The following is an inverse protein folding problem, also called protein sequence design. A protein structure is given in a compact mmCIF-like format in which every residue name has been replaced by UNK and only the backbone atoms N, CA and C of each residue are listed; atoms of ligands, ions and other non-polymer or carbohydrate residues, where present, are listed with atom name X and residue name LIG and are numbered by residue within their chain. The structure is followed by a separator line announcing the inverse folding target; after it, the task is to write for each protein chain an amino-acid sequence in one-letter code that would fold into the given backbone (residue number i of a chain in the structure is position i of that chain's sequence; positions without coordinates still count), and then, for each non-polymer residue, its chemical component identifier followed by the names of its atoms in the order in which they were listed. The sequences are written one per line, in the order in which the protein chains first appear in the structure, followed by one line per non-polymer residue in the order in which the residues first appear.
data_IF_769495533959
#
_entry.id   IF_769495533959
#
_cell.length_a   1.000
_cell.length_b   1.000
_cell.length_c   1.000
_cell.angle_alpha   90.00
_cell.angle_beta   90.00
_cell.angle_gamma   90.00
#
_symmetry.space_group_name_H-M   'P 1'
#
loop_
_entity.id
_entity.type
_entity.pdbx_description
1 polymer ?
#
# COMPACT_ATOMS: atom_id res chain seq x y z
N UNK A 1 11.18 -8.21 24.83
CA UNK A 1 11.27 -6.86 23.91
C UNK A 1 10.09 -6.88 22.85
N UNK A 2 9.08 -5.46 23.43
CA UNK A 2 7.63 -5.70 23.16
C UNK A 2 7.65 -5.41 22.22
N UNK A 3 6.77 -5.30 20.67
CA UNK A 3 6.18 -4.99 19.49
C UNK A 3 6.54 -2.92 19.83
N UNK A 4 5.93 -2.45 20.89
CA UNK A 4 6.36 -1.33 20.93
C UNK A 4 7.02 -0.31 21.16
N UNK A 5 8.37 -1.27 21.47
CA UNK A 5 9.76 -0.74 21.87
C UNK A 5 10.47 -1.05 19.99
N UNK A 6 9.91 -1.75 19.30
CA UNK A 6 10.35 -1.96 17.91
C UNK A 6 9.90 -0.54 16.85
N UNK A 7 8.58 -0.20 17.33
CA UNK A 7 7.77 0.76 16.93
C UNK A 7 8.53 2.45 17.99
N UNK A 8 8.85 2.43 18.63
CA UNK A 8 9.37 3.76 19.12
C UNK A 8 10.92 3.35 19.03
N UNK A 9 11.64 2.43 18.69
CA UNK A 9 13.06 2.74 18.06
C UNK A 9 13.28 3.09 16.94
N UNK A 10 12.02 2.68 15.58
CA UNK A 10 12.00 3.30 14.21
C UNK A 10 12.11 4.47 14.21
N UNK A 11 11.29 4.95 15.70
CA UNK A 11 10.85 6.78 15.70
C UNK A 11 12.24 7.70 15.40
N UNK A 12 12.80 7.14 16.19
CA UNK A 12 14.30 7.59 16.71
C UNK A 12 15.29 7.70 15.87
N UNK A 13 15.41 6.93 14.82
CA UNK A 13 16.94 6.63 14.35
C UNK A 13 17.15 7.37 12.87
N UNK A 14 16.18 7.63 12.19
CA UNK A 14 16.31 8.41 10.72
C UNK A 14 15.70 9.58 10.66
N UNK A 15 16.44 10.98 10.45
CA UNK A 15 15.74 12.19 10.17
C UNK A 15 14.24 12.09 9.64
N UNK A 16 13.13 12.31 10.40
CA UNK A 16 12.01 12.49 9.81
C UNK A 16 11.62 12.93 8.51
N UNK A 17 10.65 12.23 7.20
CA UNK A 17 10.71 12.49 6.18
C UNK A 17 11.31 14.06 5.51
N UNK A 18 12.34 14.56 4.92
CA UNK A 18 12.21 16.22 4.92
C UNK A 18 11.21 16.11 3.24
N UNK A 19 10.65 15.36 3.20
CA UNK A 19 9.76 15.23 1.72
C UNK A 19 7.98 16.05 2.06
N UNK A 20 8.03 16.12 3.36
CA UNK A 20 6.97 16.72 3.73
C UNK A 20 7.22 18.44 4.21
N UNK A 21 8.12 18.89 3.73
CA UNK A 21 9.03 20.18 4.35
C UNK A 21 8.36 21.98 2.98
N UNK A 22 7.69 21.39 2.39
CA UNK A 22 7.26 21.64 0.85
C UNK A 22 9.14 22.39 0.13
N UNK A 23 10.18 21.99 1.08
CA UNK A 23 11.43 22.68 0.11
C UNK A 23 11.92 21.29 -0.94
N UNK A 24 11.01 20.42 -1.44
CA UNK A 24 11.23 19.71 -2.73
C UNK A 24 10.72 20.30 -3.92
N UNK A 25 12.24 20.94 -4.68
CA UNK A 25 12.10 21.51 -5.49
C UNK A 25 11.23 20.88 -6.24
N UNK A 26 9.90 21.32 -7.40
CA UNK A 26 9.62 21.10 -8.20
C UNK A 26 8.92 19.56 -8.81
N UNK A 27 8.82 18.92 -7.58
CA UNK A 27 8.91 17.12 -8.64
C UNK A 27 7.97 16.36 -7.73
N UNK A 28 7.08 16.92 -6.99
CA UNK A 28 5.89 16.63 -6.14
C UNK A 28 4.42 16.65 -6.71
N UNK A 29 4.37 17.54 -7.25
CA UNK A 29 2.92 18.19 -8.09
C UNK A 29 3.05 17.40 -9.24
N UNK A 30 3.83 17.22 -9.97
CA UNK A 30 4.17 16.72 -11.44
C UNK A 30 4.02 15.36 -11.14
N UNK A 31 4.39 14.66 -10.48
CA UNK A 31 4.01 13.34 -10.20
C UNK A 31 2.75 13.11 -9.88
N UNK A 32 2.35 13.65 -9.24
CA UNK A 32 0.85 13.70 -8.45
C UNK A 32 0.00 13.61 -9.76
N UNK A 33 0.29 14.91 -10.27
CA UNK A 33 -0.97 15.09 -11.61
C UNK A 33 -0.72 13.97 -13.09
N UNK A 34 0.64 13.67 -12.94
CA UNK A 34 0.75 12.55 -14.04
C UNK A 34 -0.14 11.20 -13.66
N UNK A 35 -0.24 10.62 -12.24
CA UNK A 35 -0.72 9.27 -11.62
C UNK A 35 -2.73 9.86 -11.90
N UNK A 36 -2.91 11.46 -11.25
CA UNK A 36 -4.29 11.57 -11.80
C UNK A 36 -4.93 11.69 -12.90
N UNK A 37 -4.10 12.27 -13.94
CA UNK A 37 -4.02 11.87 -15.90
C UNK A 37 -4.29 10.58 -15.72
N UNK A 38 -3.67 9.19 -15.08
CA UNK A 38 -3.66 8.00 -15.54
C UNK A 38 -5.15 7.44 -14.44
N UNK A 39 -5.76 8.03 -13.67
CA UNK A 39 -6.96 7.80 -13.50
C UNK A 39 -8.03 8.37 -14.10
N UNK A 40 -7.78 9.41 -14.38
CA UNK A 40 -8.78 9.80 -15.44
C UNK A 40 -8.51 8.95 -17.15
N UNK A 41 -7.37 8.88 -17.43
CA UNK A 41 -7.67 7.78 -18.59
C UNK A 41 -8.51 6.13 -18.04
N UNK A 42 -8.18 5.81 -17.32
CA UNK A 42 -8.66 4.80 -16.78
C UNK A 42 -10.39 4.53 -16.77
N UNK A 43 -11.09 5.67 -15.76
CA UNK A 43 -12.22 5.61 -16.15
C UNK A 43 -13.02 5.96 -17.53
N UNK A 44 -11.88 6.62 -18.10
CA UNK A 44 -12.56 7.17 -19.56
C UNK A 44 -12.79 5.67 -20.25
N UNK A 45 -11.47 5.09 -20.70
CA UNK A 45 -11.49 3.66 -20.53
C UNK A 45 -12.17 3.29 -20.46
N UNK A 46 -12.57 2.53 -19.35
CA UNK A 46 -13.23 1.43 -19.00
C UNK A 46 -14.57 1.67 -18.29
N UNK A 47 -15.23 2.83 -17.81
CA UNK A 47 -15.89 2.81 -17.06
C UNK A 47 -16.79 4.51 -17.41
N UNK A 48 -16.69 4.93 -18.67
CA UNK A 48 -17.64 5.44 -19.27
C UNK A 48 -18.80 4.65 -19.75
N UNK A 49 -19.96 5.10 -19.02
CA UNK A 49 -21.58 4.59 -19.66
C UNK A 49 -21.88 5.99 -21.02
N UNK A 50 -22.68 5.05 -21.42
CA UNK A 50 -23.27 5.45 -22.49
C UNK A 50 -24.83 5.18 -22.25
N UNK A 51 -26.10 5.38 -23.60
CA UNK A 51 -27.31 5.37 -23.62
C UNK A 51 -27.40 3.92 -23.87
N UNK A 52 -26.85 2.90 -24.19
CA UNK A 52 -26.98 1.84 -24.45
C UNK A 52 -26.35 0.41 -23.33
N UNK A 53 -25.10 1.08 -22.81
CA UNK A 53 -24.57 0.42 -21.26
C UNK A 53 -24.08 1.32 -20.60
N UNK A 54 -24.72 0.49 -18.94
CA UNK A 54 -24.33 0.86 -17.95
C UNK A 54 -23.15 0.28 -17.25
N UNK A 55 -21.77 1.08 -16.92
CA UNK A 55 -20.34 0.55 -16.35
C UNK A 55 -20.10 1.12 -15.33
N UNK A 56 -21.02 1.11 -13.99
CA UNK A 56 -20.71 1.32 -12.90
C UNK A 56 -18.77 1.22 -12.74
N UNK A 57 -18.13 2.28 -11.81
CA UNK A 57 -17.41 2.58 -11.22
C UNK A 57 -17.21 1.91 -9.71
N UNK A 58 -16.59 1.40 -8.78
CA UNK A 58 -16.39 1.23 -7.64
C UNK A 58 -15.29 2.00 -6.89
N UNK A 59 -15.46 3.21 -6.84
CA UNK A 59 -15.26 4.64 -6.45
C UNK A 59 -13.61 4.40 -5.76
N UNK A 60 -14.53 3.57 -4.36
CA UNK A 60 -13.45 3.29 -3.08
C UNK A 60 -12.41 2.57 -3.48
N UNK A 61 -12.62 1.60 -4.29
CA UNK A 61 -11.51 0.27 -4.75
C UNK A 61 -10.47 1.44 -5.40
N UNK A 62 -10.86 1.58 -6.83
CA UNK A 62 -10.03 3.31 -7.69
C UNK A 62 -8.81 3.95 -7.01
N UNK A 63 -9.86 4.42 -5.84
CA UNK A 63 -9.53 5.59 -5.31
C UNK A 63 -8.23 5.15 -4.49
N UNK A 64 -8.29 3.75 -3.54
CA UNK A 64 -7.51 3.02 -3.09
C UNK A 64 -5.81 2.64 -4.04
N UNK A 65 -6.26 2.22 -5.08
CA UNK A 65 -5.27 2.22 -6.28
C UNK A 65 -4.51 3.47 -6.40
N UNK A 66 -5.13 4.60 -6.91
CA UNK A 66 -4.74 5.62 -7.01
C UNK A 66 -3.14 6.06 -5.74
N UNK A 67 -4.40 6.12 -4.45
CA UNK A 67 -3.37 6.22 -3.37
C UNK A 67 -1.69 5.64 -3.21
N UNK A 68 -2.03 4.13 -3.77
CA UNK A 68 -1.02 2.98 -3.85
C UNK A 68 -0.04 3.84 -5.04
N UNK A 69 -0.66 4.26 -5.85
CA UNK A 69 0.57 4.85 -7.16
C UNK A 69 0.96 5.89 -6.88
N UNK A 70 0.40 6.57 -6.25
CA UNK A 70 1.25 7.96 -5.50
C UNK A 70 1.93 7.92 -4.79
N UNK A 71 1.97 6.94 -3.41
CA UNK A 71 2.40 6.97 -2.56
C UNK A 71 4.24 5.81 -3.03
N UNK A 72 3.81 4.85 -3.98
CA UNK A 72 5.00 4.25 -4.60
C UNK A 72 5.72 4.80 -5.98
N UNK A 73 5.52 6.23 -6.23
CA UNK A 73 5.84 7.32 -7.00
C UNK A 73 6.36 7.83 -6.69
N UNK A 74 6.11 8.72 -5.17
CA UNK A 74 6.99 9.09 -4.49
C UNK A 74 7.84 8.64 -3.96
N UNK A 75 7.78 7.59 -3.34
CA UNK A 75 8.41 7.00 -2.21
C UNK A 75 9.64 6.03 -2.79
N UNK A 76 9.37 5.27 -4.29
CA UNK A 76 9.97 4.60 -4.85
C UNK A 76 10.46 4.76 -6.33
N UNK A 77 10.24 6.70 -6.13
CA UNK A 77 10.43 7.00 -8.07
C UNK A 77 9.80 6.23 -8.90
N UNK A 78 9.18 5.56 -9.02
CA UNK A 78 8.16 4.75 -10.22
C UNK A 78 6.82 4.37 -9.25
N UNK A 79 5.48 4.28 -9.97
CA UNK A 79 4.42 3.49 -10.23
C UNK A 79 4.35 2.12 -10.34
N UNK A 80 3.46 1.63 -8.77
CA UNK A 80 3.62 0.22 -9.38
C UNK A 80 2.70 -0.49 -10.26
N UNK A 81 1.70 0.50 -10.85
CA UNK A 81 0.64 0.35 -11.91
C UNK A 81 -0.22 -0.44 -11.73
N UNK A 82 -1.01 0.20 -10.45
CA UNK A 82 -2.52 -0.24 -9.93
C UNK A 82 -3.83 0.00 -10.69
N UNK A 83 -3.43 1.48 -11.49
CA UNK A 83 -4.55 2.18 -12.33
C UNK A 83 -4.32 1.83 -13.77
N UNK A 84 -2.77 1.84 -14.47
CA UNK A 84 -2.41 1.11 -15.27
C UNK A 84 -3.47 -0.14 -15.92
N UNK A 85 -3.08 -1.35 -15.10
CA UNK A 85 -3.33 -2.71 -15.46
C UNK A 85 -5.32 -2.54 -15.15
N UNK A 86 -5.32 -1.73 -14.10
CA UNK A 86 -6.66 -1.98 -13.19
C UNK A 86 -6.98 -3.60 -12.09
N UNK A 87 -5.80 -3.33 -11.73
CA UNK A 87 -5.58 -4.90 -11.07
C UNK A 87 -5.04 -4.87 -9.65
N UNK A 88 -5.33 -5.25 -9.09
CA UNK A 88 -4.40 -5.23 -7.17
C UNK A 88 -3.12 -6.01 -7.64
N UNK A 89 -2.31 -5.14 -8.02
CA UNK A 89 -0.78 -5.80 -7.92
C UNK A 89 -0.54 -6.24 -6.72
N UNK A 90 -0.11 -7.62 -6.87
CA UNK A 90 0.44 -7.85 -6.02
C UNK A 90 0.13 -8.79 -4.56
N UNK A 91 -1.33 -8.73 -4.99
CA UNK A 91 -2.24 -8.95 -4.10
C UNK A 91 -2.10 -8.13 -2.49
N UNK A 92 -1.82 -7.03 -3.37
CA UNK A 92 -1.46 -6.40 -2.12
C UNK A 92 -2.68 -5.27 -1.38
N UNK A 93 -3.95 -5.53 -2.07
CA UNK A 93 -5.66 -4.84 -1.25
C UNK A 93 -6.05 -6.11 -0.76
N UNK A 94 -5.88 -7.32 -1.15
CA UNK A 94 -6.17 -8.82 -0.58
C UNK A 94 -5.53 -8.95 0.76
N UNK A 95 -4.08 -8.83 0.85
CA UNK A 95 -3.10 -8.92 1.66
C UNK A 95 -3.49 -8.16 2.94
N UNK A 96 -3.76 -7.30 2.44
CA UNK A 96 -3.74 -5.64 3.69
C UNK A 96 -5.09 -5.75 4.48
N UNK A 97 -6.51 -6.43 3.75
CA UNK A 97 -7.79 -6.45 4.25
C UNK A 97 -7.54 -8.28 4.86
N UNK A 98 -7.07 -9.14 4.62
CA UNK A 98 -6.36 -10.48 5.30
C UNK A 98 -5.64 -9.77 6.90
N UNK A 99 -4.92 -9.19 6.86
CA UNK A 99 -4.37 -8.62 7.99
C UNK A 99 -5.03 -7.40 8.89
N UNK A 100 -6.21 -7.15 8.74
CA UNK A 100 -6.95 -6.90 9.84
C UNK A 100 -7.20 -7.59 10.77
N UNK A 101 -8.04 -8.71 10.41
CA UNK A 101 -8.23 -9.76 11.68
C UNK A 101 -7.31 -10.53 12.42
N UNK A 102 -6.02 -10.03 11.63
CA UNK A 102 -4.93 -11.00 12.24
C UNK A 102 -4.46 -10.35 12.97
N UNK A 103 -4.10 -8.79 12.44
CA UNK A 103 -3.90 -7.21 13.89
C UNK A 103 -4.75 -7.29 14.89
N UNK A 104 -6.16 -7.87 14.64
CA UNK A 104 -7.17 -7.60 15.37
C UNK A 104 -6.77 -8.73 16.63
N UNK A 105 -6.35 -10.36 16.43
CA UNK A 105 -6.15 -11.11 17.43
C UNK A 105 -4.43 -11.31 18.16
N UNK A 106 -3.75 -10.46 17.41
CA UNK A 106 -2.78 -9.55 17.75
C UNK A 106 -2.79 -8.81 18.70
N UNK A 107 -3.17 -7.71 18.88
CA UNK A 107 -4.21 -6.84 19.70
C UNK A 107 -4.66 -7.26 21.12
N UNK A 108 -5.30 -7.66 20.94
CA UNK A 108 -6.34 -8.78 21.83
C UNK A 108 -5.97 -9.89 22.64
N UNK A 109 -4.82 -10.58 22.26
CA UNK A 109 -3.99 -12.02 22.75
C UNK A 109 -2.97 -11.89 22.77
N UNK A 110 -2.70 -11.17 24.10
CA UNK A 110 -1.41 -10.78 24.93
C UNK A 110 0.17 -11.95 24.96
N UNK A 111 -0.29 -13.31 24.13
CA UNK A 111 0.31 -14.33 24.15
C UNK A 111 0.62 -15.03 22.45
N UNK A 112 -0.33 -14.10 21.86
CA UNK A 112 -0.34 -14.48 20.41
C UNK A 112 0.73 -14.24 19.64
N UNK A 113 1.58 -13.39 19.94
CA UNK A 113 2.93 -12.93 19.54
C UNK A 113 3.71 -13.84 19.78
N UNK A 114 4.23 -14.42 21.09
CA UNK A 114 4.48 -15.53 21.20
C UNK A 114 4.71 -16.60 20.58
N UNK A 115 3.26 -17.27 20.33
CA UNK A 115 2.95 -18.47 19.07
C UNK A 115 3.48 -18.15 18.11
N UNK A 116 3.12 -17.00 17.61
CA UNK A 116 3.32 -16.67 15.73
C UNK A 116 4.52 -16.92 15.87
N UNK A 117 5.31 -16.38 16.83
CA UNK A 117 7.15 -16.16 16.64
C UNK A 117 7.64 -17.33 16.92
N UNK A 118 6.68 -18.65 17.36
CA UNK A 118 7.57 -19.85 18.00
C UNK A 118 7.76 -20.71 16.21
N UNK A 119 8.18 -21.39 16.42
CA UNK A 119 8.43 -23.14 15.51
C UNK A 119 7.01 -23.66 15.31
N UNK A 120 6.10 -24.35 14.22
CA UNK A 120 6.68 -23.44 12.75
C UNK A 120 6.01 -22.26 12.49
N UNK A 121 5.06 -21.81 13.16
CA UNK A 121 4.41 -20.49 12.72
C UNK A 121 5.21 -19.11 12.48
N UNK A 122 6.43 -19.11 13.08
CA UNK A 122 7.25 -18.23 12.40
C UNK A 122 7.52 -18.34 11.12
N UNK A 123 7.55 -19.24 10.06
CA UNK A 123 7.59 -19.45 8.27
C UNK A 123 6.30 -18.73 8.11
N UNK A 124 4.78 -18.60 8.52
CA UNK A 124 4.09 -17.92 8.11
C UNK A 124 4.01 -16.35 8.47
N UNK A 125 4.90 -15.93 9.27
CA UNK A 125 5.13 -14.17 8.95
C UNK A 125 5.65 -13.83 7.32
N UNK A 126 5.18 -12.48 6.81
CA UNK A 126 5.91 -12.24 5.94
C UNK A 126 7.43 -12.14 5.63
N UNK A 127 8.23 -12.66 5.29
CA UNK A 127 9.61 -12.47 5.56
C UNK A 127 9.96 -11.67 3.99
N UNK A 128 10.90 -11.04 4.44
CA UNK A 128 11.90 -10.36 3.53
C UNK A 128 12.27 -10.66 2.32
N UNK A 129 12.02 -10.29 1.14
CA UNK A 129 12.40 -11.09 -0.60
C UNK A 129 10.81 -11.36 -1.02
N UNK A 130 9.22 -11.57 0.15
CA UNK A 130 8.05 -11.94 -0.76
C UNK A 130 7.88 -11.20 -2.00
N UNK A 131 7.67 -11.97 -3.24
CA UNK A 131 7.00 -10.84 -4.32
C UNK A 131 5.89 -11.00 -4.00
N UNK A 132 4.93 -11.34 -3.16
CA UNK A 132 3.83 -10.66 -2.87
C UNK A 132 3.37 -9.34 -1.14
N UNK A 133 2.37 -8.91 -1.68
CA UNK A 133 2.34 -7.87 -0.54
C UNK A 133 3.20 -6.98 0.42
N UNK A 134 3.08 -6.67 1.87
CA UNK A 134 4.78 -5.46 2.04
C UNK A 134 5.67 -5.93 1.55
N UNK A 135 6.21 -7.57 1.68
CA UNK A 135 7.52 -8.00 1.16
C UNK A 135 8.37 -7.38 -0.36
N UNK A 136 7.60 -7.04 -1.13
CA UNK A 136 7.94 -6.15 -2.64
C UNK A 136 8.93 -4.72 -1.89
N UNK A 137 7.64 -4.00 -0.89
CA UNK A 137 7.92 -2.27 -0.88
C UNK A 137 8.80 -2.35 0.01
N UNK A 138 9.80 -3.21 0.44
CA UNK A 138 10.46 -3.29 1.55
C UNK A 138 11.69 -3.80 1.39
N UNK A 139 12.15 -4.16 -0.21
CA UNK A 139 13.34 -4.86 -0.76
C UNK A 139 14.46 -3.64 -1.17
#
# INVERSE_FOLDING_TARGET
MSFLDLLAKGARGKGGPRDYSGRDGAGFEPRVNHIAAEFVDLIERKYLSTLAEFRPIDFAHKAQYFTLDVISYLGLGEALGFLSNDEDMYDYVAINDSMLPTISVLLTIPWADGILKSWPFNKMLLKDGDNVGFGMLIG
#
